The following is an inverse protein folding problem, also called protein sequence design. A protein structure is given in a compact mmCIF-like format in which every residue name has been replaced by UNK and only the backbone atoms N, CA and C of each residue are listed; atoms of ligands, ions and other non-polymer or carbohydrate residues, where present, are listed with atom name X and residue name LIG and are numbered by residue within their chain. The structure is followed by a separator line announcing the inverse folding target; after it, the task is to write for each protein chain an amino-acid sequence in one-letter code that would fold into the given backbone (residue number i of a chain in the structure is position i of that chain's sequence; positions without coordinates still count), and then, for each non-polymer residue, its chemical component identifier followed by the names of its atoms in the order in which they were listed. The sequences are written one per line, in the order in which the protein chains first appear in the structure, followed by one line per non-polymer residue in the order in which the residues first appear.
data_IF_423839086786
#
_entry.id   IF_423839086786
#
_cell.length_a   1.000
_cell.length_b   1.000
_cell.length_c   1.000
_cell.angle_alpha   90.00
_cell.angle_beta   90.00
_cell.angle_gamma   90.00
#
_symmetry.space_group_name_H-M   'P 1'
#
loop_
_entity.id
_entity.type
_entity.pdbx_description
1 polymer ?
#
# COMPACT_ATOMS: atom_id res chain seq x y z
N UNK A 1 6.11 -13.28 7.00
CA UNK A 1 5.73 -12.45 5.11
C UNK A 1 7.53 -12.27 5.05
N UNK A 2 7.63 -12.79 4.23
CA UNK A 2 8.93 -12.61 3.78
C UNK A 2 9.11 -11.19 3.35
N UNK A 3 10.23 -10.57 4.11
CA UNK A 3 10.23 -8.89 3.73
C UNK A 3 10.60 -9.12 2.57
N UNK A 4 11.47 -9.55 1.47
CA UNK A 4 11.24 -9.33 0.18
C UNK A 4 10.66 -9.40 -0.96
N UNK A 5 9.47 -10.05 -0.25
CA UNK A 5 8.08 -10.08 -1.20
C UNK A 5 7.46 -8.54 -1.05
N UNK A 6 7.27 -8.10 0.47
CA UNK A 6 6.81 -6.85 -0.02
C UNK A 6 7.45 -5.50 -0.09
N UNK A 7 9.10 -6.08 -0.17
CA UNK A 7 9.57 -5.01 -0.68
C UNK A 7 9.29 -4.91 -2.08
N UNK A 8 9.47 -5.83 -3.01
CA UNK A 8 9.32 -6.23 -4.08
C UNK A 8 8.12 -5.44 -4.77
N UNK A 9 6.92 -6.01 -4.12
CA UNK A 9 5.43 -5.29 -4.54
C UNK A 9 5.52 -4.08 -4.15
N UNK A 10 6.22 -2.54 -3.15
CA UNK A 10 6.47 -1.61 -3.37
C UNK A 10 6.82 -0.82 -4.48
N UNK A 11 8.06 -1.66 -4.93
CA UNK A 11 8.99 -1.15 -6.13
C UNK A 11 8.18 -1.68 -7.28
N UNK A 12 6.99 -2.69 -7.84
CA UNK A 12 6.69 -2.61 -9.05
C UNK A 12 4.99 -2.06 -8.97
N UNK A 13 4.67 -2.00 -7.92
CA UNK A 13 3.42 -0.93 -7.78
C UNK A 13 3.11 0.50 -8.41
N UNK A 14 3.98 0.90 -7.89
CA UNK A 14 4.70 2.52 -8.69
C UNK A 14 4.38 2.21 -10.28
N UNK A 15 4.92 1.13 -11.07
CA UNK A 15 4.87 1.23 -12.62
C UNK A 15 3.73 1.19 -13.09
N UNK A 16 2.12 0.73 -12.11
CA UNK A 16 1.29 0.51 -13.06
C UNK A 16 0.23 1.50 -12.13
N UNK A 17 0.33 1.68 -10.91
CA UNK A 17 -0.52 2.18 -10.39
C UNK A 17 0.20 3.46 -9.71
N UNK A 18 -0.87 4.59 -9.55
CA UNK A 18 -0.68 5.89 -8.58
C UNK A 18 -0.16 4.95 -7.05
N UNK A 19 0.77 5.93 -6.42
CA UNK A 19 0.96 5.45 -4.82
C UNK A 19 1.61 6.66 -3.77
N UNK A 20 1.05 6.34 -3.06
CA UNK A 20 0.91 7.42 -1.66
C UNK A 20 1.56 6.57 -0.61
N UNK A 21 2.63 7.47 -0.04
CA UNK A 21 3.06 6.96 1.18
C UNK A 21 2.14 7.48 2.56
N UNK A 22 0.90 6.54 3.29
CA UNK A 22 -0.07 6.74 4.18
C UNK A 22 0.46 6.40 5.61
N UNK A 23 1.62 7.26 5.74
CA UNK A 23 2.00 6.28 7.63
C UNK A 23 3.08 5.33 6.99
N UNK A 24 3.00 4.30 7.62
CA UNK A 24 3.44 3.24 7.34
C UNK A 24 3.35 1.84 6.19
N UNK A 25 2.43 2.71 5.35
CA UNK A 25 1.72 2.08 4.39
C UNK A 25 2.16 2.76 3.26
N UNK A 26 2.15 1.76 1.50
CA UNK A 26 2.15 2.55 0.15
C UNK A 26 0.85 1.96 0.28
N UNK A 27 0.23 2.51 -0.43
CA UNK A 27 -1.10 2.95 -0.63
C UNK A 27 -1.15 3.23 -2.68
N UNK A 28 -2.05 1.81 -2.83
CA UNK A 28 -1.78 1.65 -4.26
C UNK A 28 -3.50 2.21 -4.87
N UNK A 29 -3.46 3.14 -6.18
CA UNK A 29 -4.65 3.48 -6.59
C UNK A 29 -4.42 3.18 -8.21
N UNK A 30 -5.69 2.51 -8.26
CA UNK A 30 -5.98 1.94 -10.28
C UNK A 30 -6.00 3.33 -11.02
N UNK A 31 -5.15 3.54 -11.73
CA UNK A 31 -4.71 4.38 -12.83
C UNK A 31 -6.76 4.96 -13.77
N UNK A 32 -7.09 3.42 -14.39
CA UNK A 32 -8.02 3.57 -15.54
C UNK A 32 -9.24 3.02 -14.82
N UNK A 33 -9.08 2.27 -13.88
CA UNK A 33 -10.24 0.68 -13.94
C UNK A 33 -11.02 1.09 -12.41
N UNK A 34 -12.19 1.29 -11.96
CA UNK A 34 -13.03 1.10 -10.81
C UNK A 34 -13.00 0.18 -9.97
N UNK A 35 -12.29 -1.25 -10.74
CA UNK A 35 -12.03 -2.28 -9.72
C UNK A 35 -11.41 -2.49 -8.58
N UNK A 36 -12.02 -2.41 -7.53
CA UNK A 36 -12.01 -2.31 -6.16
C UNK A 36 -10.80 -3.23 -5.54
N UNK A 37 -10.60 -4.40 -6.27
CA UNK A 37 -9.27 -5.06 -5.86
C UNK A 37 -7.69 -4.74 -5.95
N UNK A 38 -7.72 -3.31 -6.95
CA UNK A 38 -6.79 -3.01 -7.57
C UNK A 38 -6.23 -1.77 -6.20
N UNK A 39 -7.22 -1.74 -5.41
CA UNK A 39 -6.03 -0.46 -4.51
C UNK A 39 -6.35 -1.14 -3.47
N UNK A 40 -4.71 -1.20 -2.87
CA UNK A 40 -4.24 -2.08 -1.39
C UNK A 40 -3.46 -0.82 -0.90
N UNK A 41 -2.88 -1.04 0.35
CA UNK A 41 -2.15 -0.79 1.42
C UNK A 41 -0.85 -2.19 1.49
N UNK A 42 0.36 -1.35 0.83
CA UNK A 42 1.64 -2.46 1.06
C UNK A 42 2.40 -1.86 2.72
N UNK A 43 2.59 -2.72 3.88
CA UNK A 43 3.52 -2.14 4.49
C UNK A 43 4.83 -2.26 4.32
N UNK A 44 4.97 -1.00 5.10
CA UNK A 44 6.65 -0.70 5.43
C UNK A 44 7.42 -2.12 5.63
N UNK A 45 8.64 -2.60 5.78
CA UNK A 45 9.63 -3.71 6.09
C UNK A 45 9.42 -3.96 7.41
N UNK A 46 8.90 -5.04 8.01
CA UNK A 46 8.66 -5.37 9.68
C UNK A 46 8.14 -3.98 10.27
N UNK A 47 6.74 -3.42 9.68
CA UNK A 47 5.48 -2.28 10.43
C UNK A 47 4.83 -3.31 10.97
N UNK A 48 4.64 -3.03 12.37
CA UNK A 48 3.79 -3.73 12.94
C UNK A 48 2.55 -2.53 13.01
N UNK A 49 1.32 -3.09 11.88
CA UNK A 49 0.25 -2.01 12.08
C UNK A 49 -0.47 -1.74 13.29
N UNK A 50 -0.93 -0.84 13.66
CA UNK A 50 -1.50 -0.45 14.85
C UNK A 50 -3.43 -0.29 14.52
N UNK A 51 -4.07 -0.29 14.66
CA UNK A 51 -5.43 -0.15 13.98
C UNK A 51 -5.42 1.55 14.24
N UNK A 52 -4.18 2.29 14.66
CA UNK A 52 -4.65 3.59 14.45
C UNK A 52 -3.65 3.94 13.02
N UNK A 53 -2.81 3.32 12.18
CA UNK A 53 -1.98 3.47 11.09
C UNK A 53 -3.10 2.48 10.56
N UNK A 54 -3.87 1.73 10.39
CA UNK A 54 -5.05 1.12 9.57
C UNK A 54 -6.37 2.64 9.50
N UNK A 55 -6.68 3.33 10.64
CA UNK A 55 -7.42 4.44 10.23
C UNK A 55 -7.23 5.63 9.75
N UNK A 56 -5.50 5.89 9.27
CA UNK A 56 -5.52 6.69 8.66
C UNK A 56 -5.38 6.39 6.98
N UNK A 57 -4.97 5.11 6.50
CA UNK A 57 -5.69 4.72 5.34
C UNK A 57 -7.15 4.60 5.22
N UNK A 58 -8.11 5.18 5.76
CA UNK A 58 -9.48 4.95 5.76
C UNK A 58 -9.68 5.98 5.66
N UNK A 59 -9.18 7.33 5.94
CA UNK A 59 -9.14 9.15 6.23
C UNK A 59 -8.73 9.93 4.99
N UNK A 60 -7.71 9.27 4.37
CA UNK A 60 -6.91 9.33 3.54
C UNK A 60 -7.13 9.45 1.92
#
# INVERSE_FOLDING_TARGET
MESRIQSYLRITASYQHDTEQIGSFLATFSRSNDIPFLNYAIPDDNAISSAADVATLIVA
#
